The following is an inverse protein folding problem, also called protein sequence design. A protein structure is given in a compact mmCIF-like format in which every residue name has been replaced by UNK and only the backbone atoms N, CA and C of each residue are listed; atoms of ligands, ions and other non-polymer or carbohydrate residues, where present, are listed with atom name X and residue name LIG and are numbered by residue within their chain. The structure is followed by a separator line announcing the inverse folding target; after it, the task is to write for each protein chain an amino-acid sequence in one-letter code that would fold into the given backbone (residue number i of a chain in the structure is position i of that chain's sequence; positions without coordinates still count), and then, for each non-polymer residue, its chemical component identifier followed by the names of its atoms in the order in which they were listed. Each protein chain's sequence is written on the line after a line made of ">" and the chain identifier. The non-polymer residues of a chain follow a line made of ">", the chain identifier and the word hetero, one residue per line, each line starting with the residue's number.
data_IF_576468964387
#
_entry.id   IF_576468964387
#
_cell.length_a   1.000
_cell.length_b   1.000
_cell.length_c   1.000
_cell.angle_alpha   90.00
_cell.angle_beta   90.00
_cell.angle_gamma   90.00
#
_symmetry.space_group_name_H-M   'P 1'
#
loop_
_entity.id
_entity.type
_entity.pdbx_description
1 polymer ?
#
# COMPACT_ATOMS: atom_id res chain seq x y z
N UNK A 1 -0.24 -0.19 -32.81
CA UNK A 1 0.77 0.66 -33.40
C UNK A 1 1.25 -0.30 -34.74
N UNK A 2 1.38 -0.13 -35.90
CA UNK A 2 1.92 -0.81 -37.16
C UNK A 2 3.38 -0.88 -36.48
N UNK A 3 3.95 -2.17 -37.60
CA UNK A 3 5.46 -2.76 -37.16
C UNK A 3 6.62 -1.56 -37.67
N UNK A 4 5.95 -1.23 -38.69
CA UNK A 4 7.04 0.40 -39.50
C UNK A 4 7.61 1.33 -38.74
N UNK A 5 6.04 1.58 -37.84
CA UNK A 5 6.23 2.96 -37.02
C UNK A 5 7.00 2.13 -35.81
N UNK A 6 6.79 1.25 -35.39
CA UNK A 6 8.12 0.85 -34.33
C UNK A 6 9.14 0.80 -34.72
N UNK A 7 9.86 0.37 -35.25
CA UNK A 7 11.32 0.27 -36.12
C UNK A 7 11.48 1.74 -36.49
N UNK A 8 10.78 2.54 -37.24
CA UNK A 8 11.12 4.01 -36.96
C UNK A 8 11.30 4.38 -35.44
N UNK A 9 10.39 4.58 -34.86
CA UNK A 9 10.56 5.23 -33.18
C UNK A 9 11.80 4.24 -32.97
N UNK A 10 12.24 3.11 -32.90
CA UNK A 10 13.59 2.30 -31.92
C UNK A 10 14.64 3.20 -32.62
N UNK A 11 14.68 2.91 -34.10
CA UNK A 11 16.48 3.58 -34.73
C UNK A 11 16.23 4.74 -35.51
N UNK A 12 14.98 5.76 -35.28
CA UNK A 12 15.42 7.22 -35.80
C UNK A 12 15.37 7.89 -34.41
N UNK A 13 15.91 9.20 -35.57
CA UNK A 13 16.32 10.59 -34.20
C UNK A 13 14.94 10.52 -33.37
N UNK A 14 15.57 11.21 -32.24
CA UNK A 14 14.61 11.63 -30.95
C UNK A 14 13.13 12.92 -31.07
N UNK A 15 13.79 13.57 -31.86
CA UNK A 15 12.36 14.63 -32.89
C UNK A 15 11.59 14.21 -33.34
N UNK A 16 11.28 12.76 -34.10
CA UNK A 16 10.25 12.31 -34.31
C UNK A 16 9.31 11.84 -33.31
N UNK A 17 10.08 10.98 -32.30
CA UNK A 17 8.76 11.02 -30.98
C UNK A 17 8.56 11.87 -30.31
N UNK A 18 8.97 13.12 -30.49
CA UNK A 18 8.51 14.36 -29.60
C UNK A 18 7.09 15.05 -30.95
N UNK A 19 6.94 14.54 -31.85
CA UNK A 19 5.68 14.83 -32.48
C UNK A 19 4.22 14.71 -31.73
N UNK A 20 3.98 16.04 -31.50
CA UNK A 20 2.72 16.07 -30.88
C UNK A 20 1.36 14.95 -31.03
N UNK A 21 1.43 14.29 -32.30
CA UNK A 21 0.21 13.66 -33.03
C UNK A 21 0.55 12.03 -32.17
N UNK A 22 2.22 11.78 -32.04
CA UNK A 22 2.55 10.64 -31.37
C UNK A 22 1.86 10.50 -30.22
N UNK A 23 2.80 11.67 -29.84
CA UNK A 23 2.55 11.64 -27.94
C UNK A 23 1.15 11.41 -27.83
N UNK A 24 0.11 12.08 -28.55
CA UNK A 24 -1.19 12.18 -27.90
C UNK A 24 -1.63 10.51 -27.99
N UNK A 25 -0.88 9.42 -28.63
CA UNK A 25 -1.75 8.23 -28.94
C UNK A 25 -0.98 7.65 -27.46
N UNK A 26 0.43 8.64 -26.72
CA UNK A 26 0.61 7.62 -25.92
C UNK A 26 0.04 8.01 -24.16
N UNK A 27 -0.37 9.12 -24.49
CA UNK A 27 -0.80 9.92 -23.27
C UNK A 27 -2.65 9.07 -22.84
N UNK A 28 -2.86 8.06 -23.77
CA UNK A 28 -4.64 7.33 -23.39
C UNK A 28 -4.43 6.39 -22.42
N UNK A 29 -3.17 6.74 -21.72
CA UNK A 29 -3.47 5.59 -20.70
C UNK A 29 -3.72 6.24 -18.99
N UNK A 30 -4.70 6.87 -19.14
CA UNK A 30 -4.87 7.26 -17.58
C UNK A 30 -5.40 6.12 -16.60
N UNK A 31 -4.45 6.20 -15.62
CA UNK A 31 -3.89 5.32 -14.72
C UNK A 31 -2.66 5.56 -13.36
N UNK A 32 -2.45 5.47 -12.30
CA UNK A 32 -1.30 5.53 -11.59
C UNK A 32 -0.76 3.97 -12.12
N UNK A 33 -1.43 3.21 -12.34
CA UNK A 33 -0.57 2.08 -12.44
C UNK A 33 -0.29 1.45 -14.11
N UNK A 34 0.40 1.44 -14.89
CA UNK A 34 0.89 0.79 -15.99
C UNK A 34 0.90 -1.28 -16.13
N UNK A 35 0.02 -1.16 -16.98
CA UNK A 35 -0.34 -2.64 -17.26
C UNK A 35 0.94 -3.28 -17.64
N UNK A 36 1.29 -4.58 -16.80
CA UNK A 36 2.60 -5.87 -17.27
C UNK A 36 2.89 -6.16 -18.40
N UNK A 37 3.64 -4.99 -19.10
CA UNK A 37 4.80 -5.23 -19.99
C UNK A 37 3.93 -3.75 -20.91
N UNK A 38 3.46 -3.17 -20.03
CA UNK A 38 3.57 -1.33 -20.78
C UNK A 38 4.68 -0.98 -21.36
N UNK A 39 4.57 -0.34 -22.84
CA UNK A 39 5.78 0.30 -22.83
C UNK A 39 5.27 2.30 -23.31
N UNK A 40 6.54 2.16 -22.66
CA UNK A 40 6.68 3.92 -22.45
C UNK A 40 7.67 4.36 -23.39
N UNK A 41 7.09 4.86 -24.88
CA UNK A 41 7.92 4.84 -25.85
C UNK A 41 8.78 6.36 -25.80
N UNK A 42 9.94 6.07 -26.60
CA UNK A 42 11.04 7.05 -26.64
C UNK A 42 10.77 8.54 -26.69
N UNK A 43 11.56 9.17 -25.89
CA UNK A 43 10.99 10.45 -25.61
C UNK A 43 10.04 10.88 -25.29
N UNK A 44 9.29 10.32 -24.72
CA UNK A 44 7.98 10.59 -24.05
C UNK A 44 7.72 11.09 -21.95
N UNK A 45 7.74 12.12 -22.15
CA UNK A 45 7.81 13.10 -21.04
C UNK A 45 5.94 12.87 -20.17
N UNK A 46 6.15 11.51 -18.95
CA UNK A 46 4.95 11.79 -18.51
C UNK A 46 5.17 12.31 -17.06
N UNK A 47 4.26 13.14 -16.88
CA UNK A 47 4.12 14.15 -15.51
C UNK A 47 2.74 13.84 -14.95
N UNK A 48 2.87 13.11 -13.67
CA UNK A 48 2.01 12.36 -12.77
C UNK A 48 1.43 13.18 -11.57
N UNK A 49 0.40 12.85 -11.15
CA UNK A 49 0.43 13.42 -9.83
C UNK A 49 -0.05 12.35 -8.65
N UNK A 50 1.14 12.26 -8.02
CA UNK A 50 0.92 10.87 -7.10
C UNK A 50 2.31 10.07 -8.15
N UNK A 51 2.31 9.01 -7.04
CA UNK A 51 3.40 7.56 -7.24
C UNK A 51 2.76 7.08 -8.66
N UNK A 52 3.09 6.68 -9.38
CA UNK A 52 2.97 5.67 -10.81
C UNK A 52 3.79 4.54 -10.46
N UNK A 53 3.39 3.50 -10.79
CA UNK A 53 3.52 1.77 -10.60
C UNK A 53 3.50 1.41 -11.96
N UNK A 54 5.11 0.85 -12.28
CA UNK A 54 4.99 0.43 -13.79
C UNK A 54 4.83 -1.05 -13.90
N UNK A 55 4.17 -1.53 -14.56
CA UNK A 55 3.88 -3.35 -14.60
C UNK A 55 5.14 -4.22 -14.61
N UNK A 56 5.15 -5.54 -14.29
CA UNK A 56 6.18 -6.47 -14.80
C UNK A 56 6.84 -6.47 -16.20
N UNK A 57 7.68 -6.29 -16.54
CA UNK A 57 8.35 -6.73 -17.96
C UNK A 57 8.18 -5.67 -18.57
N UNK A 58 7.88 -4.31 -18.45
CA UNK A 58 7.36 -2.88 -18.42
C UNK A 58 9.01 -2.45 -19.81
N UNK A 59 8.86 -2.17 -20.91
CA UNK A 59 9.57 -1.27 -21.42
C UNK A 59 9.69 0.05 -21.92
N UNK A 60 10.59 1.04 -20.93
CA UNK A 60 10.53 2.33 -20.69
C UNK A 60 11.93 2.31 -21.61
N UNK A 61 11.34 3.10 -23.15
CA UNK A 61 12.49 3.49 -23.86
C UNK A 61 13.37 4.57 -24.01
N UNK A 62 14.27 5.20 -25.07
CA UNK A 62 15.17 5.62 -24.80
C UNK A 62 14.87 7.26 -24.86
N UNK A 63 15.29 8.29 -23.74
CA UNK A 63 15.16 9.64 -23.94
C UNK A 63 13.80 10.07 -22.97
N UNK A 64 12.91 8.41 -22.64
CA UNK A 64 11.89 9.06 -21.85
C UNK A 64 11.94 9.90 -20.33
N UNK A 65 10.97 10.58 -19.99
CA UNK A 65 11.07 11.65 -18.53
C UNK A 65 10.22 10.96 -18.00
N UNK A 66 10.07 10.55 -17.05
CA UNK A 66 8.86 10.30 -15.41
C UNK A 66 9.39 11.94 -14.72
N UNK A 67 8.73 12.58 -14.79
CA UNK A 67 7.80 13.50 -13.29
C UNK A 67 7.10 12.75 -12.48
N UNK A 68 6.63 12.21 -11.30
CA UNK A 68 6.15 12.07 -10.74
C UNK A 68 6.06 13.26 -9.50
N UNK A 69 5.24 13.61 -8.91
CA UNK A 69 5.26 14.36 -7.71
C UNK A 69 3.99 13.97 -6.83
N UNK A 70 4.33 13.79 -5.54
CA UNK A 70 2.98 13.84 -4.32
C UNK A 70 2.68 15.37 -4.18
N UNK A 71 1.59 15.88 -3.66
CA UNK A 71 1.16 17.08 -3.16
C UNK A 71 1.18 16.76 -1.87
N UNK A 72 2.13 16.95 -0.66
CA UNK A 72 1.81 16.84 0.52
C UNK A 72 1.51 18.12 1.35
N UNK A 73 1.36 17.95 2.67
CA UNK A 73 1.50 19.17 3.61
C UNK A 73 2.29 18.98 4.17
N UNK A 74 2.96 20.26 4.42
CA UNK A 74 4.01 21.06 5.68
C UNK A 74 3.38 20.55 6.74
N UNK A 75 3.95 20.81 7.77
CA UNK A 75 3.95 21.13 9.31
C UNK A 75 2.82 22.23 9.57
N UNK A 76 2.83 23.12 9.00
CA UNK A 76 1.86 24.34 8.69
C UNK A 76 0.93 24.45 8.15
N UNK A 77 0.30 23.55 7.73
CA UNK A 77 -0.20 23.37 6.27
C UNK A 77 -0.51 23.30 5.10
N UNK A 78 0.81 24.02 4.75
CA UNK A 78 1.51 24.17 3.44
C UNK A 78 1.42 23.48 2.22
N UNK A 79 0.89 23.65 1.38
CA UNK A 79 1.61 22.30 -0.38
C UNK A 79 2.76 22.55 -0.53
N UNK A 80 3.57 21.44 0.10
CA UNK A 80 4.35 20.82 -0.32
C UNK A 80 4.85 19.97 -1.43
N UNK A 81 5.41 20.31 -2.61
CA UNK A 81 5.45 18.90 -3.93
C UNK A 81 6.61 18.66 -3.63
N UNK A 82 6.55 17.07 -3.11
CA UNK A 82 7.64 16.53 -3.37
C UNK A 82 7.71 15.60 -4.66
N UNK A 83 8.63 14.91 -4.85
CA UNK A 83 8.72 13.61 -5.89
C UNK A 83 8.40 12.62 -5.68
N UNK A 84 6.77 12.51 -6.46
CA UNK A 84 6.24 10.98 -6.46
C UNK A 84 7.15 10.17 -6.97
N UNK A 85 6.73 8.70 -6.00
CA UNK A 85 7.25 7.21 -6.21
C UNK A 85 7.29 6.84 -7.64
N UNK A 86 8.09 6.55 -8.12
CA UNK A 86 8.15 5.45 -9.31
C UNK A 86 8.56 3.96 -9.00
N UNK A 87 7.60 3.31 -8.98
CA UNK A 87 7.90 1.47 -8.92
C UNK A 87 7.75 1.22 -10.31
N UNK A 88 9.56 0.63 -10.44
CA UNK A 88 8.85 -0.84 -11.20
C UNK A 88 9.04 -2.04 -11.14
N UNK A 89 8.35 -2.88 -12.18
CA UNK A 89 7.93 -3.92 -11.81
C UNK A 89 9.34 -5.13 -12.53
N UNK A 90 9.25 -5.91 -12.46
CA UNK A 90 10.53 -6.93 -12.45
C UNK A 90 10.58 -7.34 -13.77
N UNK A 91 11.63 -7.54 -14.01
CA UNK A 91 12.15 -7.64 -15.69
C UNK A 91 12.09 -6.43 -16.61
N UNK A 92 11.81 -5.19 -16.28
CA UNK A 92 11.34 -4.27 -17.16
C UNK A 92 13.03 -3.94 -17.65
N UNK A 93 12.96 -3.20 -18.98
CA UNK A 93 13.97 -2.55 -19.63
C UNK A 93 14.14 -1.55 -19.66
N UNK A 94 14.55 -0.50 -18.98
CA UNK A 94 15.02 0.68 -19.03
C UNK A 94 16.62 1.00 -19.80
N UNK A 95 15.56 1.84 -20.86
CA UNK A 95 16.50 2.39 -22.31
C UNK A 95 17.33 3.37 -21.80
N UNK A 96 17.95 3.72 -22.54
CA UNK A 96 19.53 4.93 -22.56
C UNK A 96 18.47 6.24 -22.07
N UNK A 97 19.15 7.01 -21.99
CA UNK A 97 19.04 8.67 -21.05
C UNK A 97 17.46 8.68 -21.07
N UNK A 98 17.01 7.61 -19.99
CA UNK A 98 15.78 7.41 -19.11
C UNK A 98 16.10 8.35 -18.15
N UNK A 99 15.07 9.49 -17.83
CA UNK A 99 14.80 10.16 -16.65
C UNK A 99 13.71 10.13 -15.86
N UNK A 100 14.37 9.30 -14.50
CA UNK A 100 13.59 8.94 -13.06
C UNK A 100 13.84 9.95 -11.93
N UNK A 101 12.56 9.88 -11.57
CA UNK A 101 12.70 11.00 -10.46
C UNK A 101 13.85 10.56 -9.04
N UNK A 102 14.11 11.13 -8.27
CA UNK A 102 14.93 11.04 -7.03
C UNK A 102 13.76 9.37 -6.31
N UNK A 103 14.89 8.51 -5.32
CA UNK A 103 13.62 7.58 -4.88
C UNK A 103 12.95 6.37 -5.87
N UNK A 104 13.19 6.74 -7.02
CA UNK A 104 12.46 5.55 -8.02
C UNK A 104 13.09 4.08 -7.87
N UNK A 105 12.59 2.80 -7.57
CA UNK A 105 12.65 1.95 -6.96
C UNK A 105 12.95 1.05 -8.32
N UNK A 106 13.95 0.12 -8.52
CA UNK A 106 13.86 -0.74 -9.96
C UNK A 106 14.38 -2.27 -8.87
N UNK A 107 13.01 -2.64 -9.51
CA UNK A 107 13.53 -4.47 -8.64
C UNK A 107 15.11 -4.86 -9.33
N UNK A 108 15.59 -6.39 -8.40
CA UNK A 108 16.51 -6.90 -9.08
C UNK A 108 15.73 -7.43 -10.65
N UNK A 109 16.73 -7.60 -11.66
CA UNK A 109 16.41 -8.32 -13.06
C UNK A 109 15.90 -7.14 -13.95
N UNK A 110 15.84 -5.84 -13.25
CA UNK A 110 15.75 -5.33 -14.23
C UNK A 110 16.67 -4.84 -15.31
N UNK A 111 16.99 -4.68 -16.16
CA UNK A 111 17.64 -4.53 -17.49
C UNK A 111 17.72 -3.00 -17.51
N UNK A 112 18.67 -2.23 -17.56
CA UNK A 112 19.26 -0.94 -17.24
C UNK A 112 20.66 -0.90 -18.32
N UNK A 113 20.12 0.02 -19.38
CA UNK A 113 21.05 0.01 -20.69
C UNK A 113 21.57 1.08 -20.17
N UNK A 114 21.72 1.76 -19.40
CA UNK A 114 22.69 2.99 -19.26
C UNK A 114 22.57 3.40 -18.08
N UNK A 115 23.65 2.99 -16.92
CA UNK A 115 23.32 3.52 -15.53
C UNK A 115 23.68 4.82 -15.10
N UNK A 116 24.14 5.51 -15.57
CA UNK A 116 24.63 6.96 -15.58
C UNK A 116 23.53 7.82 -15.78
N UNK A 117 22.38 7.43 -16.34
CA UNK A 117 21.18 8.24 -16.46
C UNK A 117 20.26 8.10 -15.09
N UNK A 118 20.27 6.89 -14.64
CA UNK A 118 19.23 7.31 -13.40
C UNK A 118 20.40 7.82 -12.53
N UNK A 119 19.36 8.98 -11.77
CA UNK A 119 19.73 9.83 -10.94
C UNK A 119 20.48 9.05 -9.88
N UNK A 120 21.76 9.80 -8.90
CA UNK A 120 22.13 9.10 -8.23
C UNK A 120 21.09 8.58 -7.42
N UNK A 121 20.23 9.43 -6.54
CA UNK A 121 19.17 9.03 -5.72
C UNK A 121 18.00 8.32 -6.37
N UNK A 122 18.23 7.88 -7.66
CA UNK A 122 17.31 6.86 -8.18
C UNK A 122 18.06 5.25 -7.57
N UNK A 123 17.44 4.56 -6.93
CA UNK A 123 18.24 3.43 -5.79
C UNK A 123 17.22 2.08 -6.77
N UNK A 124 18.97 1.71 -7.53
CA UNK A 124 18.46 0.59 -7.58
C UNK A 124 18.14 -0.80 -6.75
N UNK A 125 17.98 -1.50 -6.61
CA UNK A 125 17.82 -2.57 -5.71
C UNK A 125 19.23 -3.48 -5.46
N UNK A 126 19.50 -3.07 -6.49
CA UNK A 126 21.39 -3.52 -6.83
C UNK A 126 21.94 -2.70 -6.31
N UNK A 127 22.10 -1.69 -6.29
CA UNK A 127 22.82 -1.04 -5.75
C UNK A 127 23.42 -1.13 -3.86
N UNK A 128 22.30 -1.52 -3.52
CA UNK A 128 22.19 -1.27 -1.95
C UNK A 128 22.77 -2.05 -1.00
N UNK A 129 23.48 -3.48 -2.13
CA UNK A 129 24.41 -4.05 -1.38
C UNK A 129 25.75 -3.50 -0.65
N UNK A 130 25.81 -2.38 0.15
CA UNK A 130 27.11 -2.11 0.99
C UNK A 130 26.89 -0.34 0.85
N UNK A 131 25.67 0.37 0.48
CA UNK A 131 26.12 1.99 0.60
C UNK A 131 25.74 2.10 2.13
N UNK A 132 26.62 3.02 2.76
CA UNK A 132 26.89 4.30 3.98
C UNK A 132 25.67 4.61 4.29
N UNK A 133 24.84 5.51 3.63
CA UNK A 133 23.89 6.04 3.90
C UNK A 133 22.70 5.09 3.74
N UNK A 134 22.41 3.86 3.77
CA UNK A 134 20.99 2.72 4.44
C UNK A 134 21.30 2.28 5.60
N UNK A 135 22.69 1.90 5.86
CA UNK A 135 23.00 1.57 7.48
C UNK A 135 22.76 2.69 8.37
N UNK A 136 23.12 4.41 7.69
CA UNK A 136 22.80 5.33 8.53
C UNK A 136 20.96 5.21 8.44
N UNK A 137 20.83 5.37 7.92
CA UNK A 137 19.05 5.51 7.15
C UNK A 137 18.20 4.31 8.45
N UNK A 138 18.79 3.39 8.31
CA UNK A 138 18.93 2.00 9.77
C UNK A 138 19.03 3.03 11.23
N UNK A 139 20.30 3.20 11.29
CA UNK A 139 20.12 3.56 12.46
C UNK A 139 19.70 4.71 13.15
N UNK A 140 19.23 5.35 12.13
CA UNK A 140 18.53 6.77 12.59
C UNK A 140 16.58 6.49 12.73
N UNK A 141 16.26 5.59 12.25
CA UNK A 141 14.74 5.05 12.17
C UNK A 141 14.93 4.16 13.12
N UNK A 142 15.86 3.13 13.57
CA UNK A 142 15.89 1.84 15.01
C UNK A 142 15.44 3.38 16.15
N UNK A 143 15.93 4.11 16.66
CA UNK A 143 15.86 5.20 17.15
C UNK A 143 14.31 6.01 17.55
N UNK A 144 13.44 5.59 16.30
CA UNK A 144 12.05 5.77 16.05
C UNK A 144 11.26 4.93 16.65
N UNK A 145 10.24 5.55 16.84
CA UNK A 145 9.10 4.50 17.55
C UNK A 145 7.69 4.91 17.25
N UNK A 146 7.40 4.60 15.79
CA UNK A 146 6.22 4.88 15.33
C UNK A 146 4.97 3.61 16.00
N UNK A 147 4.10 4.40 15.71
CA UNK A 147 2.76 3.69 15.88
C UNK A 147 1.77 2.79 14.75
N UNK A 148 1.93 1.65 14.14
CA UNK A 148 1.34 1.41 13.25
C UNK A 148 -0.01 0.73 13.38
N UNK A 149 -1.17 1.54 12.76
CA UNK A 149 -2.46 0.84 12.90
C UNK A 149 -2.70 -0.18 11.36
N UNK A 150 -3.23 -1.17 11.83
CA UNK A 150 -3.13 -2.74 10.96
C UNK A 150 -4.81 -2.50 10.99
N UNK A 151 -5.09 -3.14 9.90
CA UNK A 151 -6.37 -4.43 9.56
C UNK A 151 -6.75 -4.73 8.41
N UNK A 152 -7.95 -5.06 7.79
CA UNK A 152 -8.69 -5.31 6.70
C UNK A 152 -8.85 -4.22 5.52
N UNK A 153 -8.87 -2.93 5.74
CA UNK A 153 -9.34 -1.61 5.61
C UNK A 153 -10.64 -1.60 6.51
N UNK A 154 -11.60 -0.35 6.04
CA UNK A 154 -12.89 -0.18 6.76
C UNK A 154 -12.85 -0.76 7.75
N UNK A 155 -11.96 -0.74 8.50
CA UNK A 155 -12.16 -1.15 10.04
C UNK A 155 -11.82 0.21 10.95
N UNK A 156 -12.11 1.22 10.79
CA UNK A 156 -11.97 2.62 11.49
C UNK A 156 -10.17 3.06 11.66
N UNK A 157 -9.46 2.57 10.91
CA UNK A 157 -7.82 3.07 10.53
C UNK A 157 -7.85 4.46 10.02
N UNK A 158 -8.63 4.91 8.92
CA UNK A 158 -9.16 6.07 9.23
C UNK A 158 -9.32 7.14 9.69
N UNK A 159 -10.54 6.81 10.83
CA UNK A 159 -10.89 7.95 12.35
C UNK A 159 -9.46 7.43 12.96
N UNK A 160 -8.90 6.45 13.17
CA UNK A 160 -7.83 6.62 14.44
C UNK A 160 -6.63 7.34 14.05
N UNK A 161 -6.47 7.65 12.49
CA UNK A 161 -5.31 8.14 11.89
C UNK A 161 -5.63 9.70 12.13
N UNK A 162 -7.40 10.13 11.89
CA UNK A 162 -7.65 11.31 12.26
C UNK A 162 -7.41 11.74 13.98
N UNK A 163 -7.80 10.91 14.45
CA UNK A 163 -7.76 10.92 16.02
C UNK A 163 -6.73 11.68 16.70
N UNK A 164 -5.42 10.96 16.04
CA UNK A 164 -4.22 11.28 16.21
C UNK A 164 -3.68 12.45 15.88
N UNK A 165 -4.66 12.78 14.44
CA UNK A 165 -3.94 13.92 13.94
C UNK A 165 -4.23 15.44 14.65
N UNK A 166 -5.38 14.90 15.82
CA UNK A 166 -5.42 16.16 16.52
C UNK A 166 -4.61 16.41 17.94
N UNK A 167 -3.74 14.98 18.10
CA UNK A 167 -3.46 15.56 19.27
C UNK A 167 -2.19 16.30 19.18
N UNK A 168 -1.90 16.84 20.09
CA UNK A 168 -0.60 17.80 20.48
C UNK A 168 0.32 17.07 20.37
N UNK A 169 1.67 17.81 19.47
CA UNK A 169 3.03 16.58 19.36
C UNK A 169 2.70 15.11 18.61
N UNK A 170 1.68 14.87 18.42
CA UNK A 170 1.44 13.54 17.15
C UNK A 170 1.40 13.95 15.43
N UNK A 171 1.90 13.14 14.54
CA UNK A 171 1.39 12.95 13.33
C UNK A 171 1.04 11.91 13.05
N UNK A 172 -0.72 12.00 12.75
CA UNK A 172 -1.55 10.81 12.18
C UNK A 172 -1.51 10.94 11.14
N UNK A 173 -1.22 9.80 9.99
CA UNK A 173 -1.42 9.72 8.67
C UNK A 173 -2.55 8.32 8.50
N UNK A 174 -3.01 8.15 7.19
CA UNK A 174 -4.01 7.60 6.72
C UNK A 174 -3.55 7.36 5.24
N UNK A 175 -3.45 6.00 4.89
CA UNK A 175 -2.94 5.66 3.41
C UNK A 175 -1.56 6.49 2.75
N UNK A 176 -1.14 7.41 3.37
CA UNK A 176 0.16 7.99 3.16
C UNK A 176 1.25 7.52 1.74
N UNK A 177 1.09 6.15 1.95
CA UNK A 177 2.09 5.55 1.20
C UNK A 177 1.94 4.53 0.35
N UNK A 178 1.12 5.10 -0.75
CA UNK A 178 0.72 4.37 -2.04
C UNK A 178 1.34 3.23 -2.58
N UNK A 179 2.94 3.74 -2.75
CA UNK A 179 4.27 2.43 -2.87
C UNK A 179 3.59 1.21 -2.18
N UNK A 180 3.32 0.92 -0.82
CA UNK A 180 3.47 0.38 0.27
C UNK A 180 1.87 -1.01 -0.32
N UNK A 181 1.36 -0.40 -1.03
CA UNK A 181 0.29 -1.32 -1.85
C UNK A 181 1.10 -2.13 -3.23
N UNK A 182 1.73 -2.12 -3.71
CA UNK A 182 2.75 -2.82 -4.23
C UNK A 182 3.94 -3.53 -4.20
N UNK A 183 4.20 -2.84 -3.06
CA UNK A 183 5.53 -3.91 -2.03
C UNK A 183 4.77 -4.72 -1.00
N UNK A 184 3.88 -4.81 -0.26
CA UNK A 184 2.85 -5.56 0.26
C UNK A 184 2.20 -6.53 -0.47
N UNK A 185 1.83 -6.53 -1.75
CA UNK A 185 1.41 -7.25 -2.95
C UNK A 185 2.42 -8.18 -3.43
N UNK A 186 3.21 -7.67 -3.84
CA UNK A 186 4.71 -8.42 -4.37
C UNK A 186 5.23 -9.49 -3.19
N UNK A 187 4.90 -8.95 -2.36
CA UNK A 187 5.72 -10.27 -0.89
C UNK A 187 4.44 -11.13 -0.60
N UNK A 188 3.29 -10.70 -0.83
CA UNK A 188 2.09 -11.87 -0.61
C UNK A 188 2.30 -12.63 -1.93
N UNK A 189 2.65 -12.13 -3.38
CA UNK A 189 2.44 -13.25 -4.16
C UNK A 189 3.84 -14.14 -4.15
N UNK A 190 4.84 -13.57 -2.98
CA UNK A 190 6.05 -14.39 -3.51
C UNK A 190 7.42 -13.85 -4.07
N UNK A 191 7.12 -12.62 -4.98
CA UNK A 191 8.06 -12.27 -5.88
C UNK A 191 9.02 -11.50 -5.69
N UNK A 192 9.06 -11.17 -4.46
CA UNK A 192 10.50 -9.92 -3.78
C UNK A 192 10.74 -10.73 -2.31
N UNK A 193 11.37 -10.63 -1.58
CA UNK A 193 12.06 -11.20 -0.26
C UNK A 193 11.65 -10.52 0.76
N UNK A 194 11.74 -10.93 1.76
CA UNK A 194 11.32 -9.61 3.43
C UNK A 194 12.99 -8.92 3.13
N UNK A 195 14.11 -9.44 2.76
CA UNK A 195 14.91 -8.33 2.21
C UNK A 195 14.96 -7.28 1.36
N UNK A 196 14.05 -7.63 0.17
CA UNK A 196 14.03 -6.22 -1.06
C UNK A 196 12.86 -5.68 -0.04
N UNK A 197 11.76 -6.42 0.59
CA UNK A 197 10.75 -4.77 1.18
C UNK A 197 11.49 -3.96 2.55
N UNK A 198 12.44 -4.71 3.18
CA UNK A 198 13.37 -3.74 4.10
C UNK A 198 13.81 -2.94 3.59
N UNK A 199 14.55 -3.37 2.60
CA UNK A 199 15.61 -2.26 1.93
C UNK A 199 14.26 -1.06 1.28
N UNK A 200 13.41 -1.73 0.32
CA UNK A 200 12.56 -0.83 -0.18
C UNK A 200 11.72 0.55 0.93
N UNK A 201 11.46 -0.16 1.76
CA UNK A 201 10.97 0.47 3.32
C UNK A 201 11.93 1.52 3.78
N UNK A 202 13.40 1.12 4.23
CA UNK A 202 14.31 2.14 4.64
C UNK A 202 14.61 3.36 3.65
N UNK A 203 14.68 3.16 2.18
CA UNK A 203 15.08 4.13 1.27
C UNK A 203 13.94 4.92 1.11
N UNK A 204 12.56 4.59 1.79
CA UNK A 204 11.25 5.97 1.28
C UNK A 204 11.20 6.21 2.84
N UNK A 205 11.31 5.32 3.59
CA UNK A 205 10.99 6.47 5.17
C UNK A 205 12.38 7.29 5.88
N UNK A 206 13.64 6.99 5.14
CA UNK A 206 14.59 8.26 5.80
C UNK A 206 14.28 9.28 4.82
N UNK A 207 13.28 9.42 3.66
CA UNK A 207 13.43 10.26 2.92
C UNK A 207 12.00 11.26 3.65
N UNK A 208 11.01 10.45 4.20
CA UNK A 208 9.70 10.96 4.50
C UNK A 208 8.84 11.11 5.89
N UNK A 209 9.84 9.98 6.57
CA UNK A 209 9.36 9.97 7.62
C UNK A 209 9.43 11.44 8.87
N UNK A 210 8.58 11.52 9.41
CA UNK A 210 7.88 12.87 10.21
C UNK A 210 9.21 12.88 11.10
N UNK A 211 9.30 14.14 11.74
CA UNK A 211 10.22 14.98 12.87
C UNK A 211 9.36 15.07 13.72
N UNK A 212 8.17 14.50 14.10
CA UNK A 212 7.34 14.46 15.22
C UNK A 212 7.83 13.30 16.22
N UNK A 213 7.90 13.84 17.35
CA UNK A 213 7.86 13.22 18.57
C UNK A 213 6.76 11.76 18.45
N UNK A 214 5.64 11.95 17.88
CA UNK A 214 5.22 10.89 18.17
C UNK A 214 4.60 10.84 16.28
N UNK A 215 4.67 9.36 15.60
CA UNK A 215 4.18 9.64 14.54
C UNK A 215 3.33 8.16 14.46
N UNK A 216 2.12 8.45 13.79
CA UNK A 216 1.19 7.01 13.90
C UNK A 216 0.73 6.88 12.38
N UNK A 217 0.86 6.04 11.61
CA UNK A 217 0.57 5.49 10.13
C UNK A 217 -0.34 4.31 10.50
N UNK A 218 -1.76 4.72 9.74
CA UNK A 218 -2.68 3.99 9.81
C UNK A 218 -2.65 3.42 7.84
N UNK A 219 -2.63 2.06 8.10
CA UNK A 219 -2.60 1.38 6.61
C UNK A 219 -3.05 0.00 6.61
N UNK A 220 -4.46 -0.24 5.83
CA UNK A 220 -4.33 -1.72 5.43
C UNK A 220 -3.45 -2.63 4.84
N UNK A 221 -2.45 -1.19 4.07
CA UNK A 221 -1.36 -2.28 3.27
C UNK A 221 -0.17 -3.06 3.65
N UNK A 222 -0.48 -2.76 5.29
CA UNK A 222 0.61 -3.17 6.25
C UNK A 222 0.65 -4.26 7.02
N UNK A 223 -0.58 -5.63 6.48
CA UNK A 223 -1.29 -6.67 7.03
C UNK A 223 -0.11 -7.59 6.79
N UNK A 224 0.53 -7.58 6.05
CA UNK A 224 1.79 -8.54 5.70
C UNK A 224 3.38 -8.02 5.82
N UNK A 225 3.19 -6.70 6.65
CA UNK A 225 4.77 -6.20 6.49
C UNK A 225 5.40 -5.86 8.11
N UNK A 226 4.49 -6.65 9.00
CA UNK A 226 4.75 -6.50 10.31
C UNK A 226 6.31 -7.17 10.24
N UNK A 227 6.66 -7.75 10.76
CA UNK A 227 8.18 -8.42 10.80
C UNK A 227 9.29 -7.45 9.53
N UNK A 228 8.98 -6.65 8.79
CA UNK A 228 9.89 -6.05 8.48
C UNK A 228 9.64 -4.36 9.04
N UNK A 229 8.42 -4.35 9.15
CA UNK A 229 9.03 -3.20 10.16
C UNK A 229 9.00 -2.84 11.62
N UNK A 230 8.74 -4.29 12.27
CA UNK A 230 9.40 -4.25 13.33
C UNK A 230 11.18 -4.51 12.93
N UNK A 231 11.55 -4.87 12.18
CA UNK A 231 13.09 -5.12 11.95
C UNK A 231 13.64 -3.91 11.69
N UNK A 232 12.73 -2.63 11.34
CA UNK A 232 13.40 -1.11 10.86
C UNK A 232 13.38 -0.71 11.89
N UNK A 233 12.24 -0.33 12.69
CA UNK A 233 11.47 -0.17 13.91
C UNK A 233 11.50 -0.79 15.07
N UNK A 234 12.63 -1.08 15.86
CA UNK A 234 12.24 -2.47 16.94
C UNK A 234 11.31 -2.00 18.21
N UNK A 235 10.91 -0.83 18.57
CA UNK A 235 10.57 -0.12 19.41
C UNK A 235 9.10 0.17 19.00
N UNK A 236 9.26 -0.12 17.79
CA UNK A 236 7.07 0.15 16.78
C UNK A 236 6.52 -0.26 18.00
N UNK A 237 4.81 0.64 18.02
CA UNK A 237 3.60 -0.12 18.16
C UNK A 237 3.02 -0.38 17.31
N UNK A 238 2.05 -1.46 17.90
CA UNK A 238 1.11 -2.64 16.78
C UNK A 238 -0.03 -2.53 16.70
N UNK A 239 -1.19 -1.42 16.69
CA UNK A 239 -2.15 -1.44 17.07
C UNK A 239 -3.09 -2.71 15.75
N UNK A 240 -3.85 -3.64 16.14
CA UNK A 240 -4.58 -4.56 15.45
C UNK A 240 -5.86 -3.89 15.51
N UNK A 241 -6.98 -3.24 14.86
CA UNK A 241 -8.18 -3.16 14.92
C UNK A 241 -8.61 -4.27 14.35
N UNK A 242 -9.74 -5.28 14.41
CA UNK A 242 -10.55 -6.31 13.91
C UNK A 242 -12.31 -5.73 14.06
N UNK A 243 -12.49 -5.26 12.99
CA UNK A 243 -14.08 -5.51 12.98
C UNK A 243 -14.98 -6.41 12.84
N UNK A 244 -15.89 -6.71 13.69
CA UNK A 244 -17.26 -7.80 13.10
C UNK A 244 -17.36 -8.31 11.90
N UNK A 245 -17.42 -9.67 11.93
CA UNK A 245 -16.94 -10.16 10.21
C UNK A 245 -18.44 -9.66 9.13
N UNK A 246 -19.39 -9.49 9.90
CA UNK A 246 -21.14 -9.15 9.80
C UNK A 246 -20.93 -7.94 8.81
N UNK A 247 -19.89 -6.54 9.87
CA UNK A 247 -20.12 -5.58 10.01
C UNK A 247 -19.29 -5.10 8.74
N UNK A 248 -18.17 -5.81 8.75
CA UNK A 248 -16.89 -5.68 8.15
C UNK A 248 -17.70 -5.94 6.52
N UNK A 249 -18.58 -7.09 5.91
CA UNK A 249 -18.95 -7.55 4.89
C UNK A 249 -20.45 -6.76 4.46
N UNK A 250 -21.36 -5.98 5.09
CA UNK A 250 -22.34 -4.65 4.96
C UNK A 250 -21.55 -3.11 4.45
N UNK A 251 -19.93 -3.36 4.90
CA UNK A 251 -19.32 -2.06 4.21
C UNK A 251 -18.85 -2.33 3.06
N UNK A 252 -17.99 -3.70 3.19
CA UNK A 252 -17.61 -3.54 1.58
C UNK A 252 -18.47 -4.41 0.35
N UNK A 253 -19.34 -5.33 0.73
CA UNK A 253 -20.00 -5.71 -0.39
C UNK A 253 -20.78 -4.59 -1.25
N UNK A 254 -21.33 -3.69 -0.86
CA UNK A 254 -21.94 -2.11 -1.47
C UNK A 254 -20.71 -1.79 -2.51
N UNK A 255 -19.56 -2.02 -1.54
CA UNK A 255 -18.65 -1.32 -2.76
C UNK A 255 -18.27 -2.00 -3.76
N UNK A 256 -18.81 -3.07 -3.92
CA UNK A 256 -18.19 -3.77 -5.41
C UNK A 256 -17.25 -4.54 -5.10
N UNK A 257 -16.56 -4.91 -3.80
CA UNK A 257 -15.13 -5.48 -3.19
C UNK A 257 -15.44 -6.87 -4.02
N UNK A 258 -15.04 -8.09 -5.41
CA UNK A 258 -14.65 -8.71 -5.37
C UNK A 258 -15.78 -9.32 -6.43
N UNK A 259 -16.14 -8.46 -6.40
CA UNK A 259 -17.75 -8.63 -7.95
C UNK A 259 -16.54 -8.01 -9.19
N UNK A 260 -17.16 -8.93 -10.39
CA UNK A 260 -17.03 -8.82 -11.75
C UNK A 260 -17.84 -7.93 -12.57
N UNK A 261 -17.57 -6.53 -13.26
CA UNK A 261 -16.46 -6.22 -12.64
C UNK A 261 -16.51 -5.63 -11.63
N UNK A 262 -15.56 -4.51 -10.47
CA UNK A 262 -15.59 -4.11 -9.57
C UNK A 262 -15.94 -2.68 -10.11
N UNK A 263 -17.24 -1.97 -9.33
CA UNK A 263 -17.96 -0.96 -9.57
C UNK A 263 -17.04 0.16 -9.73
N UNK A 264 -15.84 0.39 -8.70
CA UNK A 264 -14.62 1.32 -8.12
C UNK A 264 -13.36 0.88 -8.91
N UNK A 265 -13.08 1.56 -9.60
CA UNK A 265 -11.60 1.25 -9.99
C UNK A 265 -10.42 1.89 -9.00
N UNK A 266 -10.48 1.71 -8.31
CA UNK A 266 -9.22 2.15 -7.59
C UNK A 266 -8.18 1.19 -7.28
N UNK A 267 -6.60 2.11 -7.36
CA UNK A 267 -5.49 1.34 -7.07
C UNK A 267 -5.57 0.19 -5.83
N UNK A 268 -6.09 -0.21 -5.12
CA UNK A 268 -6.02 -0.88 -4.25
C UNK A 268 -6.65 -2.09 -5.20
N UNK A 269 -7.63 -2.05 -5.77
CA UNK A 269 -8.55 -2.95 -5.89
C UNK A 269 -7.54 -4.00 -6.87
N UNK A 270 -6.43 -3.40 -7.84
CA UNK A 270 -5.37 -4.17 -8.31
C UNK A 270 -4.50 -5.25 -7.34
N UNK A 271 -4.33 -4.62 -6.39
CA UNK A 271 -3.10 -5.11 -5.45
C UNK A 271 -3.77 -5.37 -3.85
N UNK A 272 -5.00 -5.79 -4.36
CA UNK A 272 -5.84 -6.53 -2.59
C UNK A 272 -5.23 -8.31 -2.94
N UNK A 273 -4.63 -8.32 -1.88
CA UNK A 273 -4.41 -10.02 -1.56
C UNK A 273 -5.75 -11.11 -2.51
N UNK A 274 -4.56 -11.98 -2.81
CA UNK A 274 -5.68 -12.83 -3.83
C UNK A 274 -5.37 -13.93 -3.53
N UNK A 275 -6.60 -15.23 -3.20
CA UNK A 275 -6.05 -16.19 -2.86
C UNK A 275 -5.57 -17.34 -4.09
N UNK A 276 -3.90 -17.10 -3.62
CA UNK A 276 -3.10 -18.34 -4.16
C UNK A 276 -3.09 -19.85 -4.58
N UNK A 277 -3.70 -19.94 -2.97
CA UNK A 277 -4.16 -21.43 -3.02
C UNK A 277 -5.19 -22.18 -3.56
N UNK A 278 -5.65 -21.64 -4.19
CA UNK A 278 -7.22 -21.89 -4.91
C UNK A 278 -6.49 -22.00 -6.65
N UNK A 279 -7.34 -22.60 -7.29
CA UNK A 279 -7.46 -22.01 -8.75
C UNK A 279 -8.58 -21.15 -9.05
N UNK A 280 -8.31 -20.35 -10.37
CA UNK A 280 -9.23 -19.39 -10.64
C UNK A 280 -10.50 -20.17 -10.87
N UNK A 281 -11.13 -21.15 -11.32
CA UNK A 281 -11.80 -21.80 -11.42
C UNK A 281 -13.01 -21.72 -9.87
N UNK A 282 -12.29 -22.35 -9.20
CA UNK A 282 -12.89 -22.28 -7.45
C UNK A 282 -12.70 -21.33 -7.35
N UNK A 283 -11.92 -20.03 -7.58
CA UNK A 283 -12.38 -18.74 -6.86
C UNK A 283 -13.37 -17.67 -7.29
N UNK A 284 -13.63 -18.39 -9.07
CA UNK A 284 -15.01 -17.85 -9.59
C UNK A 284 -16.07 -18.15 -9.48
N UNK A 285 -16.02 -19.83 -8.59
CA UNK A 285 -17.46 -19.95 -8.01
C UNK A 285 -17.50 -19.39 -6.70
N UNK A 286 -16.76 -18.97 -6.03
CA UNK A 286 -17.52 -18.10 -5.06
C UNK A 286 -18.40 -17.08 -5.16
N UNK A 287 -19.16 -16.94 -4.19
CA UNK A 287 -20.04 -15.95 -4.37
C UNK A 287 -19.25 -14.62 -3.76
N UNK A 288 -19.64 -13.20 -4.14
CA UNK A 288 -19.09 -12.20 -3.52
C UNK A 288 -18.97 -12.22 -1.67
N UNK A 289 -19.76 -12.60 -1.03
CA UNK A 289 -19.46 -12.50 0.28
C UNK A 289 -18.50 -14.00 0.68
N UNK A 290 -18.37 -14.79 0.44
CA UNK A 290 -17.38 -15.79 0.44
C UNK A 290 -16.01 -15.42 0.23
N UNK A 291 -16.08 -14.69 -1.15
CA UNK A 291 -14.77 -13.88 -1.30
C UNK A 291 -13.93 -12.57 0.00
N UNK A 292 -15.19 -12.00 0.17
CA UNK A 292 -15.40 -10.70 1.21
C UNK A 292 -14.87 -11.63 2.41
N UNK A 293 -15.57 -12.81 2.80
CA UNK A 293 -15.27 -13.38 4.24
C UNK A 293 -13.55 -14.13 4.23
N UNK A 294 -12.95 -14.82 3.07
CA UNK A 294 -11.67 -15.02 2.60
C UNK A 294 -10.79 -14.21 2.43
N UNK A 295 -11.33 -12.64 2.54
CA UNK A 295 -10.38 -11.71 2.92
C UNK A 295 -10.09 -11.12 3.96
N UNK A 296 -11.27 -10.93 4.76
CA UNK A 296 -11.30 -10.77 6.04
C UNK A 296 -10.52 -11.99 7.20
N UNK A 297 -11.00 -13.12 6.87
CA UNK A 297 -9.90 -13.96 7.42
C UNK A 297 -8.63 -13.98 7.19
N UNK A 298 -7.85 -14.14 6.10
CA UNK A 298 -7.13 -14.08 5.77
C UNK A 298 -5.96 -12.75 5.81
N UNK A 299 -5.67 -11.61 5.90
CA UNK A 299 -5.77 -10.66 6.19
C UNK A 299 -5.62 -10.57 8.14
N UNK A 300 -6.78 -10.69 8.70
CA UNK A 300 -6.51 -10.79 9.97
C UNK A 300 -5.81 -11.79 10.72
N UNK A 301 -5.91 -12.89 10.10
CA UNK A 301 -5.02 -13.98 10.78
C UNK A 301 -3.82 -13.94 10.41
N UNK A 302 -2.98 -13.28 8.86
CA UNK A 302 -1.65 -12.93 8.55
C UNK A 302 -1.36 -11.97 9.99
N UNK A 303 -2.02 -10.84 9.98
CA UNK A 303 -1.75 -9.90 11.18
C UNK A 303 -1.58 -10.66 12.48
N UNK A 304 -2.65 -11.29 12.74
CA UNK A 304 -2.16 -12.46 14.20
C UNK A 304 -0.96 -13.06 14.36
N UNK A 305 -0.94 -13.72 12.95
CA UNK A 305 0.49 -14.48 13.05
C UNK A 305 1.90 -13.80 12.83
N UNK A 306 1.70 -12.31 12.23
CA UNK A 306 3.02 -12.36 12.80
C UNK A 306 2.82 -11.53 13.83
N UNK A 307 1.88 -11.03 14.42
CA UNK A 307 2.35 -10.30 15.67
C UNK A 307 2.48 -11.27 17.14
N UNK A 308 2.51 -12.54 16.63
CA UNK A 308 3.32 -13.48 17.56
C UNK A 308 4.73 -13.27 17.73
N UNK A 309 5.59 -12.59 16.77
CA UNK A 309 6.61 -12.71 17.05
C UNK A 309 7.47 -11.17 17.73
N UNK A 310 5.93 -10.15 17.69
CA UNK A 310 6.13 -8.88 18.95
C UNK A 310 5.94 -8.91 20.32
N UNK A 311 6.73 -8.41 21.22
CA UNK A 311 6.50 -8.69 22.62
C UNK A 311 4.90 -7.55 22.65
N UNK A 312 4.43 -8.20 24.08
CA UNK A 312 3.49 -7.90 24.64
C UNK A 312 2.93 -6.19 24.76
N UNK A 313 3.76 -5.56 25.20
CA UNK A 313 3.96 -4.04 25.17
C UNK A 313 4.13 -3.31 24.28
N UNK A 314 4.43 -4.17 23.06
CA UNK A 314 4.52 -3.40 21.61
C UNK A 314 3.04 -3.72 20.56
N UNK A 315 2.09 -4.29 21.02
CA UNK A 315 1.19 -4.29 20.37
C UNK A 315 -0.07 -4.56 21.35
N UNK A 316 -1.24 -4.27 20.75
CA UNK A 316 -2.54 -4.37 21.23
C UNK A 316 -3.58 -4.73 19.85
N UNK A 317 -4.29 -5.90 20.15
CA UNK A 317 -5.52 -5.98 19.32
C UNK A 317 -6.94 -5.68 20.06
N UNK A 318 -7.53 -5.10 19.62
CA UNK A 318 -8.90 -4.78 19.78
C UNK A 318 -10.05 -5.25 18.74
N UNK A 319 -11.56 -5.19 19.39
CA UNK A 319 -12.84 -4.93 18.09
C UNK A 319 -12.59 -3.34 17.74
N UNK A 320 -13.29 -3.03 16.54
CA UNK A 320 -13.87 -1.84 16.54
C UNK A 320 -15.59 -1.75 16.80
N UNK A 321 -15.63 -1.32 17.72
CA UNK A 321 -17.14 -1.01 18.42
C UNK A 321 -16.80 -1.38 19.44
N UNK A 322 -15.62 -2.08 20.32
CA UNK A 322 -15.92 -2.25 21.41
C UNK A 322 -15.82 -1.18 22.28
N UNK A 323 -17.04 -1.24 23.66
CA UNK A 323 -16.78 0.00 24.71
C UNK A 323 -15.62 0.17 25.18
N UNK A 324 -14.39 -0.31 24.99
CA UNK A 324 -13.05 0.14 25.91
C UNK A 324 -12.35 0.80 24.40
N UNK A 325 -12.21 0.81 23.29
CA UNK A 325 -11.34 0.84 22.12
C UNK A 325 -10.94 2.05 22.23
N UNK A 326 -11.21 3.32 22.56
CA UNK A 326 -10.49 4.78 22.72
C UNK A 326 -10.03 4.23 23.98
N UNK A 327 -10.17 3.95 25.56
CA UNK A 327 -9.40 3.52 26.62
C UNK A 327 -8.19 3.04 26.36
N UNK A 328 -8.74 1.76 25.91
CA UNK A 328 -7.33 0.71 25.36
C UNK A 328 -6.45 0.95 24.46
N UNK A 329 -6.67 2.04 23.43
CA UNK A 329 -5.93 2.97 22.42
C UNK A 329 -4.71 4.47 23.43
N UNK A 330 -5.58 4.55 23.90
CA UNK A 330 -5.59 5.73 24.97
C UNK A 330 -3.72 5.65 25.73
N UNK A 331 -4.34 3.92 26.39
CA UNK A 331 -3.57 3.67 27.62
C UNK A 331 -2.38 2.99 27.11
N UNK A 332 -2.39 2.27 25.67
CA UNK A 332 -1.46 1.74 25.31
C UNK A 332 -0.61 2.92 24.37
N UNK A 333 -0.91 3.53 23.91
CA UNK A 333 -0.17 5.08 23.51
C UNK A 333 0.27 6.12 24.71
N UNK A 334 0.04 5.79 25.89
CA UNK A 334 0.72 6.59 27.04
C UNK A 334 -0.71 8.01 26.73
N UNK A 335 -1.71 8.55 26.49
CA UNK A 335 -2.64 9.24 25.98
C UNK A 335 -3.39 9.16 27.32
N UNK A 336 -3.76 10.65 27.43
CA UNK A 336 -4.94 10.54 28.82
C UNK A 336 -6.22 10.50 28.39
N UNK A 337 -6.27 10.58 26.82
CA UNK A 337 -7.64 10.42 26.04
C UNK A 337 -7.24 10.47 24.62
N UNK A 338 -8.47 9.80 24.05
CA UNK A 338 -8.30 9.95 23.19
C UNK A 338 -9.74 9.92 22.14
N UNK A 339 -10.58 10.80 21.58
CA UNK A 339 -11.82 10.99 20.96
C UNK A 339 -11.60 10.18 18.81
N UNK A 340 -11.83 9.25 19.04
CA UNK A 340 -11.84 9.05 17.80
C UNK A 340 -13.41 8.94 16.87
N UNK A 341 -13.32 9.76 15.57
CA UNK A 341 -14.50 10.48 15.39
C UNK A 341 -14.97 9.34 14.32
N UNK A 342 -16.39 9.38 14.80
CA UNK A 342 -17.65 8.44 14.60
C UNK A 342 -17.58 8.79 12.63
N UNK A 343 -16.96 7.80 11.66
CA UNK A 343 -16.32 8.06 10.43
C UNK A 343 -17.53 7.28 10.06
N UNK A 344 -18.74 7.61 9.33
CA UNK A 344 -19.48 7.02 8.39
C UNK A 344 -19.25 7.56 6.58
N UNK A 345 -18.34 6.67 6.48
CA UNK A 345 -17.55 7.09 5.29
C UNK A 345 -18.22 6.17 3.75
N UNK A 346 -19.65 5.35 4.26
CA UNK A 346 -20.48 4.85 3.39
C UNK A 346 -21.45 6.25 3.11
N UNK A 347 -22.31 6.60 4.49
CA UNK A 347 -22.55 7.74 4.11
C UNK A 347 -22.18 8.62 3.34
N UNK A 348 -21.03 9.14 3.42
CA UNK A 348 -20.21 10.46 3.13
C UNK A 348 -20.05 9.75 1.34
N UNK A 349 -19.77 8.71 1.32
CA UNK A 349 -19.94 7.91 -0.39
C UNK A 349 -21.57 7.58 -0.99
N UNK A 350 -22.47 8.17 -0.54
CA UNK A 350 -23.80 7.95 -0.82
C UNK A 350 -23.91 6.21 -1.00
N UNK A 351 -23.34 5.77 -0.45
CA UNK A 351 -23.07 4.37 -0.61
C UNK A 351 -24.15 3.82 0.60
N UNK A 352 -25.17 3.25 0.55
CA UNK A 352 -26.36 2.10 1.83
C UNK A 352 -25.74 0.83 1.99
N UNK A 353 -25.50 1.08 2.96
CA UNK A 353 -24.91 -0.30 3.65
C UNK A 353 -25.94 -1.22 3.34
N UNK A 354 -25.45 -2.88 2.63
CA UNK A 354 -26.34 -3.47 2.29
C UNK A 354 -26.95 -4.56 3.78
N UNK A 355 -28.37 -5.14 3.74
CA UNK A 355 -28.66 -5.56 4.51
C UNK A 355 -28.27 -7.18 3.80
N UNK A 356 -27.96 -7.81 4.50
CA UNK A 356 -27.22 -9.19 4.59
C UNK A 356 -28.71 -10.10 4.54
N UNK A 357 -28.82 -11.35 3.73
CA UNK A 357 -29.76 -12.10 3.61
C UNK A 357 -29.47 -12.99 4.97
N UNK A 358 -30.31 -14.03 5.45
CA UNK A 358 -30.11 -14.91 6.81
C UNK A 358 -29.05 -15.67 6.56
N UNK A 359 -28.77 -16.52 5.22
CA UNK A 359 -27.78 -16.71 4.51
C UNK A 359 -26.39 -16.72 5.04
N UNK A 360 -25.84 -15.46 4.28
CA UNK A 360 -25.19 -14.67 4.28
C UNK A 360 -24.79 -14.36 5.63
N UNK A 361 -25.71 -14.12 6.66
CA UNK A 361 -25.71 -13.90 7.92
C UNK A 361 -25.20 -15.52 8.82
N UNK A 362 -25.47 -16.25 8.20
CA UNK A 362 -25.49 -17.70 8.73
C UNK A 362 -23.94 -17.74 8.50
N UNK A 363 -23.02 -17.21 6.98
CA UNK A 363 -22.19 -18.01 6.94
C UNK A 363 -21.02 -17.15 7.37
N UNK A 364 -21.48 -15.17 7.64
CA UNK A 364 -20.46 -14.51 8.25
C UNK A 364 -20.30 -15.64 9.65
N UNK A 365 -21.39 -15.54 10.30
CA UNK A 365 -21.68 -16.42 11.60
C UNK A 365 -20.49 -17.39 12.08
N UNK A 366 -20.47 -18.63 11.11
CA UNK A 366 -19.87 -20.03 10.93
C UNK A 366 -18.26 -19.21 11.01
N UNK A 367 -18.21 -18.46 9.90
CA UNK A 367 -16.40 -18.13 9.66
C UNK A 367 -16.18 -16.98 10.86
N UNK A 368 -16.87 -16.06 11.40
CA UNK A 368 -16.45 -15.51 12.04
C UNK A 368 -16.03 -16.57 13.98
N UNK A 369 -16.99 -17.84 14.10
CA UNK A 369 -16.76 -18.36 15.27
C UNK A 369 -15.58 -19.53 14.99
N UNK A 370 -15.57 -20.20 13.68
CA UNK A 370 -14.01 -20.65 13.39
C UNK A 370 -13.15 -19.60 13.93
N UNK A 371 -12.89 -18.53 13.07
CA UNK A 371 -11.72 -17.41 13.36
C UNK A 371 -11.58 -17.64 15.05
N UNK A 372 -12.02 -17.20 15.64
CA UNK A 372 -12.51 -16.91 17.20
C UNK A 372 -11.91 -18.07 17.51
N UNK A 373 -12.32 -19.54 17.64
CA UNK A 373 -11.76 -20.76 18.30
C UNK A 373 -10.36 -20.79 17.53
N UNK A 374 -10.00 -20.63 16.33
CA UNK A 374 -8.78 -20.45 16.20
C UNK A 374 -7.70 -19.45 17.04
N UNK A 375 -8.01 -18.53 17.29
CA UNK A 375 -7.52 -17.33 17.95
C UNK A 375 -7.82 -17.31 19.76
N UNK A 376 -8.50 -18.01 20.68
CA UNK A 376 -8.44 -17.91 21.74
C UNK A 376 -8.35 -16.88 22.25
N UNK A 377 -7.16 -16.59 22.70
CA UNK A 377 -6.73 -15.21 23.13
C UNK A 377 -6.91 -14.13 22.49
N UNK A 378 -7.95 -14.11 21.33
CA UNK A 378 -8.10 -12.93 21.75
C UNK A 378 -9.43 -12.30 22.26
N UNK A 379 -9.29 -10.36 22.86
CA UNK A 379 -10.51 -9.90 23.25
C UNK A 379 -11.55 -10.89 22.99
N UNK A 380 -13.02 -10.74 24.01
CA UNK A 380 -13.93 -11.21 23.60
C UNK A 380 -15.05 -9.72 22.74
N UNK A 381 -15.66 -10.26 21.65
CA UNK A 381 -16.47 -8.74 21.27
C UNK A 381 -17.26 -8.41 22.06
N UNK A 382 -17.20 -7.49 22.96
CA UNK A 382 -17.83 -6.50 23.54
C UNK A 382 -18.88 -5.79 22.81
N UNK A 383 -19.55 -6.18 22.10
CA UNK A 383 -20.89 -5.35 21.52
C UNK A 383 -21.81 -5.09 22.86
N UNK A 384 -22.05 -3.60 22.59
CA UNK A 384 -23.38 -2.93 23.21
C UNK A 384 -24.52 -3.56 22.33
#
# INVERSE_FOLDING_TARGET
>A
MKSTLKLILRYGPMWLSNLIWIQKRIHKFSGDVFHPSARIHYGSKLIIKGGITLGENSQIHRGTEILSHWMLYSKDGDPITSNGDVVVGKGAIIGKDVKLPPGTVVPPHSCIMSPSDIHASCMSIWDTHGCIPLLYASQELQSKKPFFVLGTGRSGTHAIAEAFARQNNWTGRHEHYPWLTALGYKKHLQQISSKDVVQGLLLRWNQFYANSEFVLDSDQRFFNLVPELANIFPEAKFIHIIRPLSSFVQSAKPRGWFNTPEKVHHRWSYYRPQNTSVSDESWSNLSQVERVIWYWTFVNQTVLNDLKGISDTNKLVTWLGSTNLESDIADFCGLESIDVPRSNTSRKSGIQKSHLSEEELSLCSRAEQEFLSSNPNLPPIKCD
#
